data_IF_314858439111
#
_entry.id   IF_314858439111
#
_cell.length_a   1.000
_cell.length_b   1.000
_cell.length_c   1.000
_cell.angle_alpha   90.00
_cell.angle_beta   90.00
_cell.angle_gamma   90.00
#
_symmetry.space_group_name_H-M   'P 1'
#
loop_
_entity.id
_entity.type
_entity.pdbx_description
1 polymer ?
#
# COMPACT_ATOMS: atom_id res chain seq x y z
N UNK A 1 14.10 -2.96 10.37
CA UNK A 1 13.41 -1.90 9.40
C UNK A 1 12.20 -1.93 8.98
N UNK A 2 10.94 -1.49 9.93
CA UNK A 2 9.55 -1.92 9.51
C UNK A 2 9.44 -1.04 8.59
N UNK A 3 8.11 -0.97 7.36
CA UNK A 3 7.76 -0.36 6.86
C UNK A 3 5.75 -0.36 7.15
N UNK A 4 5.16 0.46 7.20
CA UNK A 4 3.67 0.76 7.42
C UNK A 4 3.30 1.52 5.89
N UNK A 5 2.36 0.84 5.18
CA UNK A 5 2.07 2.10 4.15
C UNK A 5 0.47 1.55 4.44
N UNK A 6 -0.29 3.05 4.40
CA UNK A 6 -1.45 3.14 4.35
C UNK A 6 -2.09 4.07 2.71
N UNK A 7 -3.20 3.48 2.40
CA UNK A 7 -4.08 3.52 1.02
C UNK A 7 -5.16 4.84 1.44
N UNK A 8 -5.26 5.60 0.36
CA UNK A 8 -5.74 6.91 1.18
C UNK A 8 -7.40 6.53 -0.27
N UNK A 9 -8.70 6.98 0.01
CA UNK A 9 -9.77 7.06 -0.86
C UNK A 9 -9.09 7.43 -2.14
N UNK A 10 -8.67 8.46 -1.81
CA UNK A 10 -8.09 9.41 -3.29
C UNK A 10 -6.56 8.71 -4.13
N UNK A 11 -6.14 7.52 -3.78
CA UNK A 11 -5.81 6.68 -4.53
C UNK A 11 -4.15 7.37 -4.47
N UNK A 12 -4.01 8.08 -2.46
CA UNK A 12 -2.82 8.35 -2.24
C UNK A 12 -2.30 7.12 -1.43
N UNK A 13 -1.09 6.48 -2.07
CA UNK A 13 -0.18 5.38 -1.18
C UNK A 13 0.96 6.04 -0.09
N UNK A 14 0.81 6.22 0.53
CA UNK A 14 2.00 6.55 1.95
C UNK A 14 2.65 5.93 2.47
N UNK A 15 3.70 5.48 2.38
CA UNK A 15 4.82 4.27 3.40
C UNK A 15 5.56 5.09 3.77
N UNK A 16 5.66 5.00 5.35
CA UNK A 16 6.48 5.40 5.95
C UNK A 16 7.44 4.11 6.69
N UNK A 17 8.73 4.62 6.83
CA UNK A 17 9.49 3.56 7.38
C UNK A 17 10.11 3.92 8.90
N UNK A 18 10.48 2.93 9.84
CA UNK A 18 10.18 3.53 10.88
C UNK A 18 11.69 2.26 11.68
N UNK A 19 12.31 3.01 12.82
CA UNK A 19 13.00 2.55 13.35
C UNK A 19 13.05 2.87 15.18
N UNK A 20 12.68 1.68 15.68
CA UNK A 20 11.45 1.55 16.56
C UNK A 20 9.71 2.05 16.74
N UNK A 21 9.74 3.15 17.12
CA UNK A 21 8.10 3.57 17.15
C UNK A 21 8.25 4.98 16.53
N UNK A 22 9.45 5.21 15.87
CA UNK A 22 9.60 6.84 15.03
C UNK A 22 10.04 6.41 13.40
N UNK A 23 9.08 7.43 12.47
CA UNK A 23 8.87 7.48 11.54
C UNK A 23 10.12 8.62 11.44
N UNK A 24 11.10 7.74 10.45
CA UNK A 24 12.36 8.37 10.19
C UNK A 24 11.89 8.87 8.34
N UNK A 25 11.36 8.41 7.81
CA UNK A 25 11.46 8.66 6.50
C UNK A 25 9.65 8.19 5.89
N UNK A 26 8.60 9.32 5.39
CA UNK A 26 7.51 8.89 4.60
C UNK A 26 7.63 9.39 2.92
N UNK A 27 6.86 8.28 2.19
CA UNK A 27 6.91 8.69 0.92
C UNK A 27 5.57 8.42 0.57
N UNK A 28 5.07 9.50 -0.48
CA UNK A 28 3.62 9.47 -0.50
C UNK A 28 3.70 9.32 -2.31
N UNK A 29 2.78 8.53 -2.66
CA UNK A 29 2.60 8.61 -3.79
C UNK A 29 1.05 8.64 -4.37
N UNK A 30 1.23 9.38 -5.50
CA UNK A 30 0.12 9.33 -6.42
C UNK A 30 -0.46 7.97 -6.93
N UNK A 31 -1.28 7.28 -7.32
CA UNK A 31 -1.70 5.79 -7.97
C UNK A 31 -2.94 6.11 -8.74
N UNK A 32 -2.45 5.82 -9.84
CA UNK A 32 -3.51 5.50 -11.11
C UNK A 32 -4.81 4.67 -10.84
N UNK A 33 -5.64 4.43 -12.07
CA UNK A 33 -6.54 3.76 -11.41
C UNK A 33 -6.48 2.74 -12.53
N UNK A 34 -6.75 1.63 -11.84
CA UNK A 34 -6.73 0.25 -13.05
C UNK A 34 -7.84 0.32 -13.81
N UNK A 35 -7.02 0.18 -15.52
CA UNK A 35 -7.95 0.13 -16.45
C UNK A 35 -8.98 -1.58 -16.69
N UNK A 36 -8.82 -1.99 -15.81
CA UNK A 36 -9.44 -3.34 -15.66
C UNK A 36 -10.48 -3.34 -14.83
N UNK A 37 -10.25 -2.72 -13.41
CA UNK A 37 -11.31 -2.67 -12.40
C UNK A 37 -12.36 -1.80 -11.98
N UNK A 38 -11.34 -0.22 -12.74
CA UNK A 38 -11.56 0.87 -12.01
C UNK A 38 -11.27 1.34 -10.61
N UNK A 39 -10.77 0.63 -9.96
CA UNK A 39 -10.32 0.67 -8.84
C UNK A 39 -9.19 1.33 -9.20
N UNK A 40 -8.04 1.28 -7.51
CA UNK A 40 -6.56 1.87 -7.42
C UNK A 40 -5.63 0.65 -7.91
N UNK A 41 -4.98 1.07 -8.93
CA UNK A 41 -3.95 0.13 -9.61
C UNK A 41 -2.41 0.05 -8.54
N UNK A 42 -2.34 -1.36 -8.09
CA UNK A 42 -1.25 -1.56 -7.56
C UNK A 42 -0.66 -3.26 -7.74
N UNK A 43 -1.36 -3.44 -9.27
CA UNK A 43 -0.54 -4.21 -10.19
C UNK A 43 0.71 -4.27 -10.22
N UNK A 44 0.88 -5.42 -9.87
CA UNK A 44 2.95 -5.54 -10.42
C UNK A 44 3.40 -5.36 -9.49
N UNK A 45 2.94 -4.53 -8.00
CA UNK A 45 3.27 -4.06 -6.61
C UNK A 45 4.39 -4.60 -5.50
N UNK A 46 5.20 -4.48 -5.18
CA UNK A 46 6.11 -5.34 -4.47
C UNK A 46 6.00 -5.02 -2.86
N UNK A 47 5.34 -5.54 -1.86
CA UNK A 47 5.02 -5.30 -0.17
C UNK A 47 5.40 -6.47 0.74
N UNK A 48 6.66 -7.22 0.45
CA UNK A 48 6.84 -8.63 0.99
C UNK A 48 7.37 -7.07 2.32
N UNK A 49 6.80 -8.35 3.35
CA UNK A 49 7.08 -7.95 4.50
C UNK A 49 6.92 -6.27 4.78
N UNK A 50 6.26 -6.20 4.42
CA UNK A 50 5.21 -4.44 4.55
C UNK A 50 3.85 -4.80 5.68
N UNK A 51 3.66 -3.78 6.51
CA UNK A 51 2.51 -3.80 7.03
C UNK A 51 1.31 -2.62 6.07
N UNK A 52 0.08 -3.02 5.81
CA UNK A 52 -0.80 -1.97 4.63
C UNK A 52 -2.16 -2.27 5.85
N UNK A 53 -2.79 -0.95 5.70
CA UNK A 53 -3.51 -0.38 6.74
C UNK A 53 -4.58 0.67 5.42
N UNK A 54 -5.84 0.53 6.02
CA UNK A 54 -6.71 1.69 5.49
C UNK A 54 -7.29 1.17 3.73
N UNK A 55 -7.34 -0.23 3.48
CA UNK A 55 -7.89 -0.96 2.09
C UNK A 55 -8.79 -0.93 2.16
N UNK A 56 -9.33 -1.55 3.38
CA UNK A 56 -10.95 -1.70 3.39
C UNK A 56 -11.82 -0.99 3.03
N UNK A 57 -12.49 -0.96 2.01
CA UNK A 57 -13.22 -0.42 1.21
C UNK A 57 -12.67 0.72 0.29
N UNK A 58 -11.94 -0.11 -0.76
CA UNK A 58 -11.50 0.17 -1.59
C UNK A 58 -11.47 -1.08 -2.94
N UNK A 59 -11.60 -0.89 -4.15
CA UNK A 59 -11.59 -1.96 -5.28
C UNK A 59 -9.92 -1.21 -5.39
N UNK A 60 -9.15 -2.60 -5.50
CA UNK A 60 -7.80 -2.39 -5.85
C UNK A 60 -7.51 -3.75 -6.72
N UNK A 61 -6.72 -3.06 -7.25
CA UNK A 61 -5.92 -4.04 -8.85
C UNK A 61 -5.12 -4.87 -7.94
N UNK A 62 -4.81 -5.62 -7.45
CA UNK A 62 -3.32 -6.48 -6.98
C UNK A 62 -3.14 -7.46 -7.77
N UNK A 63 -3.16 -7.33 -8.88
CA UNK A 63 -2.92 -8.40 -9.97
C UNK A 63 -1.57 -8.49 -10.15
N UNK A 64 -0.76 -9.94 -9.92
CA UNK A 64 0.27 -10.19 -10.19
C UNK A 64 1.43 -9.05 -8.89
N UNK A 65 0.44 -9.04 -7.74
CA UNK A 65 1.26 -8.31 -6.57
C UNK A 65 2.45 -9.28 -5.63
N UNK A 66 3.39 -9.10 -5.55
CA UNK A 66 3.44 -9.75 -4.37
C UNK A 66 3.68 -9.32 -3.09
N UNK A 67 3.04 -10.43 -2.12
CA UNK A 67 2.35 -9.78 -0.82
C UNK A 67 3.27 -10.56 0.37
N UNK A 68 4.21 -11.30 -0.10
CA UNK A 68 4.68 -12.41 1.01
C UNK A 68 5.18 -11.83 2.45
N UNK A 69 4.85 -12.41 3.40
CA UNK A 69 4.67 -12.13 4.60
C UNK A 69 4.25 -10.44 5.23
N UNK A 70 4.02 -10.09 4.31
CA UNK A 70 2.28 -8.56 4.28
C UNK A 70 1.17 -9.09 4.98
N UNK A 71 0.95 -8.25 5.91
CA UNK A 71 0.28 -7.80 7.05
C UNK A 71 -0.99 -6.66 6.36
N UNK A 72 -2.46 -6.99 6.32
CA UNK A 72 -3.20 -6.39 6.00
C UNK A 72 -4.53 -6.07 7.13
N UNK A 73 -4.99 -4.94 7.08
CA UNK A 73 -5.72 -4.52 8.13
C UNK A 73 -6.33 -3.15 7.51
N UNK A 74 -7.60 -3.01 8.47
CA UNK A 74 -8.51 -1.98 7.84
C UNK A 74 -8.00 -0.75 8.42
#
# INVERSE_FOLDING_TARGET
MAAKASLSPEGTLCVSFFIGDEAIFTLELQLKKSTRTGGIDLSNAYFNGVVICGIDCLEVDLSNAETNNSRWYD
#
